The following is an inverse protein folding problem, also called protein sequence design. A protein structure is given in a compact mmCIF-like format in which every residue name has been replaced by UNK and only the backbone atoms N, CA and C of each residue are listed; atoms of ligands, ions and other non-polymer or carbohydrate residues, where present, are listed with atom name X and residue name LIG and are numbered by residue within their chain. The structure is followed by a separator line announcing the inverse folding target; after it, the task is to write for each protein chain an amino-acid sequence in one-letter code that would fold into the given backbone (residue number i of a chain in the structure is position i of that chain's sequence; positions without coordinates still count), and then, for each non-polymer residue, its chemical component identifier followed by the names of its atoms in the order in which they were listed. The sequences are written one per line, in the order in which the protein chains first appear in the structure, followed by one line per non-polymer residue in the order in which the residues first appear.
data_IF_794872989120
#
_entry.id   IF_794872989120
#
_cell.length_a   1.000
_cell.length_b   1.000
_cell.length_c   1.000
_cell.angle_alpha   90.00
_cell.angle_beta   90.00
_cell.angle_gamma   90.00
#
_symmetry.space_group_name_H-M   'P 1'
#
loop_
_entity.id
_entity.type
_entity.pdbx_description
1 polymer ?
#
# COMPACT_ATOMS: atom_id res chain seq x y z
N UNK A 1 -6.29 -19.53 11.52
CA UNK A 1 -6.13 -19.02 10.01
C UNK A 1 -4.56 -18.42 9.68
N UNK A 2 -4.24 -18.78 9.04
CA UNK A 2 -2.26 -18.72 8.84
C UNK A 2 -2.73 -17.00 8.59
N UNK A 3 -1.76 -15.92 9.63
CA UNK A 3 -1.43 -15.16 9.48
C UNK A 3 -0.37 -14.55 8.47
N UNK A 4 -0.95 -13.70 7.36
CA UNK A 4 -0.13 -13.70 6.27
C UNK A 4 0.74 -12.14 7.59
N UNK A 5 1.94 -12.79 7.51
CA UNK A 5 2.82 -12.06 7.59
C UNK A 5 3.88 -11.06 6.18
N UNK A 6 3.40 -10.22 6.37
CA UNK A 6 4.23 -8.77 5.28
C UNK A 6 5.53 -8.58 6.42
N UNK A 7 7.04 -8.36 5.78
CA UNK A 7 8.21 -8.59 6.13
C UNK A 7 8.34 -6.72 5.71
N UNK A 8 9.29 -6.32 6.78
CA UNK A 8 9.59 -5.04 6.12
C UNK A 8 10.20 -4.42 4.75
N UNK A 9 10.93 -5.14 3.84
CA UNK A 9 10.83 -5.27 2.68
C UNK A 9 9.37 -5.24 1.90
N UNK A 10 8.36 -6.08 2.08
CA UNK A 10 7.22 -5.62 1.63
C UNK A 10 6.68 -4.75 1.97
N UNK A 11 6.68 -4.40 3.33
CA UNK A 11 6.36 -3.11 3.38
C UNK A 11 7.02 -1.90 2.58
N UNK A 12 8.12 -2.05 2.00
CA UNK A 12 8.77 -0.79 1.47
C UNK A 12 8.40 -0.88 -0.16
N UNK A 13 8.59 -2.33 -0.25
CA UNK A 13 7.64 -2.25 -1.91
C UNK A 13 6.21 -1.74 -1.98
N UNK A 14 5.55 -2.09 -1.06
CA UNK A 14 3.64 -1.68 -1.31
C UNK A 14 3.77 0.10 -1.41
N UNK A 15 4.70 0.75 0.05
CA UNK A 15 5.46 2.26 -0.10
C UNK A 15 5.15 2.46 -1.51
N UNK A 16 6.44 1.63 -2.30
CA UNK A 16 6.95 2.28 -3.41
C UNK A 16 5.41 2.20 -4.79
N UNK A 17 4.85 1.18 -4.60
CA UNK A 17 3.69 0.66 -5.41
C UNK A 17 2.48 1.61 -5.33
N UNK A 18 2.21 2.15 -3.94
CA UNK A 18 1.13 3.56 -3.75
C UNK A 18 1.56 4.72 -4.35
N UNK A 19 3.09 5.15 -4.43
CA UNK A 19 3.43 6.28 -5.19
C UNK A 19 3.83 6.00 -6.75
N UNK A 20 3.81 4.91 -7.44
CA UNK A 20 3.67 4.53 -8.66
C UNK A 20 1.99 5.00 -9.19
N UNK A 21 1.23 4.14 -8.25
CA UNK A 21 -0.14 4.36 -8.23
C UNK A 21 -0.77 5.85 -8.63
N UNK A 22 -0.48 6.57 -7.63
CA UNK A 22 -0.23 7.97 -7.14
C UNK A 22 -0.06 8.95 -8.51
N UNK A 23 1.72 8.26 -8.76
CA UNK A 23 1.35 8.95 -10.20
C UNK A 23 0.91 8.55 -11.23
N UNK A 24 0.47 7.20 -11.61
CA UNK A 24 -0.09 7.07 -12.87
C UNK A 24 -1.42 7.20 -12.52
N UNK A 25 -2.52 7.89 -11.31
CA UNK A 25 -3.58 8.43 -10.98
C UNK A 25 -3.56 9.82 -11.68
N UNK A 26 -2.35 10.19 -11.95
CA UNK A 26 -2.27 11.72 -12.26
C UNK A 26 -1.99 12.12 -13.67
N UNK A 27 -1.86 10.90 -14.08
CA UNK A 27 -1.17 10.62 -15.65
C UNK A 27 -2.49 10.11 -16.31
N UNK A 28 -3.59 9.55 -16.06
CA UNK A 28 -5.06 9.15 -16.74
C UNK A 28 -5.61 9.54 -16.33
N UNK A 29 -6.68 9.87 -17.39
CA UNK A 29 -7.90 10.48 -17.18
C UNK A 29 -10.06 9.52 -17.30
N UNK A 30 -10.33 10.31 -16.89
CA UNK A 30 -11.87 9.49 -17.22
C UNK A 30 -12.20 8.68 -15.62
N UNK A 31 -12.95 7.96 -16.45
CA UNK A 31 -13.31 6.85 -15.51
C UNK A 31 -11.93 6.09 -14.64
N UNK A 32 -10.97 5.57 -15.74
CA UNK A 32 -9.75 5.03 -15.36
C UNK A 32 -9.31 5.97 -13.88
N UNK A 33 -9.37 7.15 -13.96
CA UNK A 33 -8.48 8.00 -13.31
C UNK A 33 -9.17 7.90 -11.67
N UNK A 34 -10.41 7.75 -12.04
CA UNK A 34 -11.42 7.29 -10.57
C UNK A 34 -11.40 6.56 -10.02
N UNK A 35 -11.24 5.16 -10.38
CA UNK A 35 -10.92 3.73 -9.92
C UNK A 35 -9.62 3.41 -9.56
N UNK A 36 -8.80 3.98 -10.36
CA UNK A 36 -7.20 4.21 -10.05
C UNK A 36 -6.90 4.68 -8.49
N UNK A 37 -7.61 6.22 -8.42
CA UNK A 37 -7.70 6.79 -7.33
C UNK A 37 -8.19 5.84 -6.12
N UNK A 38 -9.50 4.74 -6.20
CA UNK A 38 -9.82 4.01 -5.21
C UNK A 38 -9.27 2.82 -4.96
N UNK A 39 -8.63 2.65 -5.75
CA UNK A 39 -7.64 1.01 -5.63
C UNK A 39 -6.32 2.18 -4.59
N UNK A 40 -6.05 3.02 -5.30
CA UNK A 40 -4.63 3.95 -4.08
C UNK A 40 -4.88 4.38 -2.89
N UNK A 41 -6.13 4.70 -2.87
CA UNK A 41 -7.05 4.30 -1.28
C UNK A 41 -6.80 3.12 -0.22
N UNK A 42 -7.05 2.35 -0.94
CA UNK A 42 -7.13 0.86 -0.38
C UNK A 42 -6.11 0.22 -0.03
N UNK A 43 -4.65 0.60 -1.40
CA UNK A 43 -3.59 0.32 -0.81
C UNK A 43 -2.74 1.09 -0.14
N UNK A 44 -2.83 2.10 0.35
CA UNK A 44 -2.68 3.03 1.38
C UNK A 44 -3.24 2.83 3.18
N UNK A 45 -4.12 2.11 3.01
CA UNK A 45 -4.89 1.44 4.17
C UNK A 45 -4.66 -0.13 4.71
N UNK A 46 -3.72 -0.55 3.42
CA UNK A 46 -3.09 -1.65 3.48
C UNK A 46 -1.54 -1.55 4.07
N UNK A 47 -1.01 -0.44 3.44
CA UNK A 47 0.26 -0.13 3.86
C UNK A 47 0.61 0.23 5.20
N UNK A 48 -0.30 0.86 5.51
CA UNK A 48 -1.13 1.39 7.22
C UNK A 48 -1.01 0.44 8.04
N UNK A 49 -1.67 -0.69 7.81
CA UNK A 49 -1.84 -2.05 8.82
C UNK A 49 -0.95 -2.73 8.78
N UNK A 50 0.57 -2.62 7.22
CA UNK A 50 0.91 -3.57 7.51
C UNK A 50 2.36 -2.98 8.14
N UNK A 51 2.29 -1.46 8.32
CA UNK A 51 3.32 -0.85 8.76
C UNK A 51 3.37 -0.90 10.67
N UNK A 52 1.96 -0.74 10.89
CA UNK A 52 1.40 -0.81 12.28
C UNK A 52 1.88 -2.06 13.02
N UNK A 53 1.54 -3.20 11.85
CA UNK A 53 2.27 -4.77 12.49
C UNK A 53 3.28 -4.96 12.25
N UNK A 54 4.22 -4.49 11.91
CA UNK A 54 6.06 -4.23 11.50
C UNK A 54 6.63 -4.02 12.72
N UNK A 55 5.91 -2.34 13.31
CA UNK A 55 6.56 -1.66 14.19
C UNK A 55 6.61 -3.00 15.36
N UNK A 56 5.51 -3.22 15.33
CA UNK A 56 5.15 -3.91 16.72
C UNK A 56 5.93 -5.48 17.19
N UNK A 57 6.55 -5.71 15.99
CA UNK A 57 7.55 -6.65 16.19
C UNK A 57 9.24 -6.13 16.72
N UNK A 58 9.31 -4.85 17.16
CA UNK A 58 10.93 -4.74 16.55
C UNK A 58 10.79 -4.63 18.22
N UNK A 59 10.52 -5.24 19.48
CA UNK A 59 11.32 -5.62 20.99
C UNK A 59 11.39 -6.81 21.29
N UNK A 60 12.46 -7.21 21.06
CA UNK A 60 13.42 -8.77 21.30
C UNK A 60 14.89 -8.47 21.13
#
# INVERSE_FOLDING_TARGET
MAAIEITPVEVLALKKLALINGALAESISGQARVEQRVLLRVLMEVVARADLANRGGGCG
#
